data_IF_070796137786
#
_entry.id   IF_070796137786
#
_cell.length_a   1.000
_cell.length_b   1.000
_cell.length_c   1.000
_cell.angle_alpha   90.00
_cell.angle_beta   90.00
_cell.angle_gamma   90.00
#
_symmetry.space_group_name_H-M   'P 1'
#
loop_
_entity.id
_entity.type
_entity.pdbx_description
1 polymer ?
#
# COMPACT_ATOMS: atom_id res chain seq x y z
N UNK A 1 -24.62 11.85 -42.52
CA UNK A 1 -23.35 11.84 -42.40
C UNK A 1 -23.08 11.30 -40.42
N UNK A 2 -22.42 10.23 -40.67
CA UNK A 2 -22.13 9.49 -38.61
C UNK A 2 -21.00 10.51 -37.78
N UNK A 3 -21.42 11.20 -37.42
CA UNK A 3 -20.54 11.85 -36.22
C UNK A 3 -19.82 10.64 -35.60
N UNK A 4 -19.09 10.44 -35.75
CA UNK A 4 -17.92 9.59 -34.78
C UNK A 4 -17.34 10.67 -34.12
N UNK A 5 -18.24 10.81 -33.14
CA UNK A 5 -17.33 11.39 -31.98
C UNK A 5 -15.88 10.57 -31.62
N UNK A 6 -14.70 11.14 -31.90
CA UNK A 6 -13.84 10.99 -31.26
C UNK A 6 -13.59 11.05 -29.70
N UNK A 7 -14.14 10.01 -29.10
CA UNK A 7 -14.19 10.32 -27.41
C UNK A 7 -12.68 10.02 -26.68
N UNK A 8 -11.76 11.49 -26.85
CA UNK A 8 -10.68 11.98 -26.33
C UNK A 8 -10.37 10.78 -24.80
N UNK A 9 -9.83 9.65 -24.76
CA UNK A 9 -10.12 9.03 -23.56
C UNK A 9 -8.97 9.39 -23.03
N UNK A 10 -9.20 10.29 -21.97
CA UNK A 10 -8.60 10.82 -20.87
C UNK A 10 -7.04 9.86 -20.88
N UNK A 11 -6.20 10.20 -20.26
CA UNK A 11 -4.57 9.02 -19.64
C UNK A 11 -4.60 9.82 -18.87
N UNK A 12 -5.32 9.60 -17.52
CA UNK A 12 -4.70 9.80 -16.22
C UNK A 12 -3.04 9.82 -15.59
N UNK A 13 -2.36 10.82 -15.08
CA UNK A 13 -1.25 10.69 -14.61
C UNK A 13 -1.04 11.16 -13.60
N UNK A 14 -0.53 10.71 -12.21
CA UNK A 14 -0.30 11.62 -10.62
C UNK A 14 0.95 10.63 -10.28
N UNK A 15 1.63 11.23 -9.86
CA UNK A 15 2.40 10.74 -8.55
C UNK A 15 2.68 11.52 -6.94
N UNK A 16 2.43 10.68 -6.20
CA UNK A 16 2.20 11.33 -4.82
C UNK A 16 3.15 10.31 -3.77
N UNK A 17 3.65 10.95 -2.89
CA UNK A 17 4.01 10.20 -1.64
C UNK A 17 4.14 11.37 -0.18
N UNK A 18 3.59 10.43 0.39
CA UNK A 18 3.77 10.54 1.97
C UNK A 18 4.42 10.03 3.18
N UNK A 19 4.74 10.34 4.47
CA UNK A 19 4.96 9.29 5.49
C UNK A 19 4.79 10.27 6.60
N UNK A 20 4.55 9.54 7.82
CA UNK A 20 4.72 10.13 9.36
C UNK A 20 5.66 9.33 10.24
N UNK A 21 6.61 10.32 10.87
CA UNK A 21 7.10 9.33 11.98
C UNK A 21 6.95 10.65 12.84
N UNK A 22 6.10 9.72 13.93
CA UNK A 22 5.52 10.33 15.34
C UNK A 22 6.42 9.81 16.52
N UNK A 23 7.51 9.97 17.05
CA UNK A 23 7.66 9.24 18.34
C UNK A 23 7.48 9.80 19.15
N UNK A 24 6.16 10.04 19.25
CA UNK A 24 5.62 10.26 21.00
C UNK A 24 4.39 8.93 20.50
N UNK A 25 3.47 9.22 19.24
CA UNK A 25 3.11 8.09 19.42
C UNK A 25 2.98 6.64 18.69
N UNK A 26 4.27 6.66 18.26
CA UNK A 26 5.22 5.46 17.43
C UNK A 26 4.77 5.11 15.93
N UNK A 27 3.72 5.97 15.74
CA UNK A 27 3.16 6.13 14.17
C UNK A 27 4.64 5.99 13.58
N UNK A 28 4.60 5.28 12.70
CA UNK A 28 5.94 5.36 11.61
C UNK A 28 5.21 4.19 10.11
N UNK A 29 5.00 5.52 9.36
CA UNK A 29 4.26 4.80 7.96
C UNK A 29 4.85 5.86 6.80
N UNK A 30 4.94 4.92 5.52
CA UNK A 30 5.04 5.85 4.35
C UNK A 30 4.09 5.18 3.43
N UNK A 31 3.92 5.90 2.12
CA UNK A 31 3.08 5.46 1.17
C UNK A 31 3.82 6.31 0.00
N UNK A 32 3.82 5.56 -1.23
CA UNK A 32 4.36 6.14 -2.57
C UNK A 32 2.89 5.22 -3.27
N UNK A 33 2.50 5.97 -4.87
CA UNK A 33 1.87 5.91 -5.67
C UNK A 33 1.97 6.67 -7.05
N UNK A 34 1.73 5.79 -8.00
CA UNK A 34 2.70 6.48 -9.09
C UNK A 34 0.77 5.68 -10.46
N UNK A 35 0.35 6.47 -10.94
CA UNK A 35 -0.58 6.09 -12.10
C UNK A 35 -0.02 6.38 -13.27
N UNK A 36 -0.33 5.80 -14.35
CA UNK A 36 0.42 5.99 -15.85
C UNK A 36 -0.67 5.26 -16.71
N UNK A 37 -2.05 6.12 -17.25
CA UNK A 37 -3.29 5.91 -17.76
C UNK A 37 -3.84 4.62 -17.15
N UNK A 38 -3.72 3.44 -17.34
CA UNK A 38 -4.74 2.35 -16.76
C UNK A 38 -3.71 1.49 -15.93
N UNK A 39 -2.64 1.90 -15.68
CA UNK A 39 -1.46 1.19 -14.62
C UNK A 39 -1.36 2.13 -13.52
N UNK A 40 -1.76 1.51 -12.18
CA UNK A 40 -0.99 1.98 -10.93
C UNK A 40 -0.13 0.63 -10.18
N UNK A 41 0.95 1.84 -10.16
CA UNK A 41 2.00 0.77 -9.02
C UNK A 41 1.97 1.76 -7.33
N UNK A 42 2.32 0.79 -6.73
CA UNK A 42 2.38 1.84 -5.45
C UNK A 42 3.30 1.04 -4.16
N UNK A 43 3.42 1.29 -2.94
CA UNK A 43 4.00 0.91 -2.25
C UNK A 43 3.72 1.62 -0.59
N UNK A 44 3.27 0.98 0.44
CA UNK A 44 2.96 1.58 1.33
C UNK A 44 3.43 0.51 2.84
N UNK A 45 4.48 1.42 3.36
CA UNK A 45 4.96 0.65 5.42
C UNK A 45 4.26 0.82 6.29
N UNK A 46 3.94 0.27 7.33
CA UNK A 46 3.70 0.64 8.76
C UNK A 46 4.17 0.10 9.93
N UNK A 47 4.73 0.09 10.78
CA UNK A 47 4.88 -1.17 11.87
C UNK A 47 3.74 -1.19 12.52
N UNK A 48 3.56 -2.68 12.70
CA UNK A 48 2.25 -3.82 13.18
C UNK A 48 2.51 -3.41 14.80
N UNK A 49 1.33 -3.83 15.34
CA UNK A 49 1.34 -3.76 16.84
C UNK A 49 2.37 -4.69 17.63
N UNK A 50 2.82 -5.82 16.75
CA UNK A 50 3.65 -7.13 17.45
C UNK A 50 5.33 -6.41 17.28
N UNK A 51 5.49 -5.16 16.65
CA UNK A 51 6.88 -4.56 16.35
C UNK A 51 7.26 -4.90 15.20
N UNK A 52 6.51 -6.09 14.12
CA UNK A 52 7.01 -5.85 12.59
C UNK A 52 6.91 -5.06 12.00
N UNK A 53 7.40 -4.57 10.68
CA UNK A 53 7.29 -3.92 10.03
C UNK A 53 6.40 -4.24 8.38
N UNK A 54 5.91 -4.12 8.43
CA UNK A 54 4.58 -4.69 7.10
C UNK A 54 5.10 -3.69 5.84
N UNK A 55 5.35 -4.35 4.43
CA UNK A 55 5.46 -3.55 3.33
C UNK A 55 4.97 -4.34 2.63
N UNK A 56 3.77 -3.46 1.48
CA UNK A 56 3.08 -4.15 0.58
C UNK A 56 3.48 -3.31 -0.67
N UNK A 57 3.55 -3.89 -1.51
CA UNK A 57 4.37 -3.66 -3.04
C UNK A 57 2.90 -3.51 -4.16
N UNK A 58 2.41 -3.46 -4.61
CA UNK A 58 1.00 -3.20 -5.31
C UNK A 58 1.01 -3.06 -6.62
N UNK A 59 0.05 -3.45 -7.89
CA UNK A 59 0.04 -3.25 -8.75
C UNK A 59 -1.31 -3.24 -9.48
N UNK A 60 -1.98 -2.38 -9.91
CA UNK A 60 -3.32 -2.68 -10.84
C UNK A 60 -3.23 -2.55 -11.89
N UNK A 61 -4.19 -2.89 -13.08
CA UNK A 61 -4.19 -2.65 -14.56
C UNK A 61 -5.62 -3.35 -15.00
N UNK A 62 -5.96 -3.39 -16.09
CA UNK A 62 -7.01 -3.44 -16.60
C UNK A 62 -7.39 -5.14 -16.82
N UNK A 63 -6.16 -5.61 -17.04
CA UNK A 63 -5.78 -7.30 -17.61
C UNK A 63 -5.32 -8.27 -16.40
N UNK A 64 -4.77 -7.43 -15.40
CA UNK A 64 -4.20 -8.59 -14.20
C UNK A 64 -5.10 -8.19 -13.01
N UNK A 65 -5.51 -7.18 -13.10
CA UNK A 65 -6.45 -6.02 -11.65
C UNK A 65 -5.66 -5.88 -10.63
N UNK A 66 -5.89 -5.98 -9.23
CA UNK A 66 -5.17 -5.79 -8.16
C UNK A 66 -4.23 -7.08 -8.17
N UNK A 67 -2.94 -6.75 -7.83
CA UNK A 67 -2.08 -7.50 -7.31
C UNK A 67 -1.32 -6.80 -6.02
N UNK A 68 -0.62 -7.77 -4.99
CA UNK A 68 -0.10 -6.94 -3.74
C UNK A 68 0.98 -8.49 -3.37
N UNK A 69 1.87 -7.91 -3.47
CA UNK A 69 3.64 -8.64 -2.63
C UNK A 69 3.24 -8.31 -1.22
N UNK A 70 3.30 -8.79 0.29
CA UNK A 70 3.28 -8.38 1.50
C UNK A 70 4.49 -9.31 2.01
N UNK A 71 5.15 -8.61 2.68
CA UNK A 71 6.25 -8.44 3.52
C UNK A 71 6.47 -7.66 4.81
N UNK A 72 6.32 -8.47 5.94
CA UNK A 72 6.64 -8.46 7.25
C UNK A 72 7.86 -8.92 7.44
N UNK A 73 8.84 -7.83 8.25
CA UNK A 73 10.09 -7.57 8.63
C UNK A 73 10.18 -7.35 10.13
N UNK A 74 11.17 -7.80 10.34
CA UNK A 74 11.51 -7.70 12.01
C UNK A 74 11.06 -9.15 13.04
N UNK A 75 11.25 -9.14 14.17
CA UNK A 75 10.61 -10.12 15.49
C UNK A 75 9.16 -9.26 15.82
N UNK A 76 8.03 -10.77 15.53
CA UNK A 76 6.76 -10.34 16.48
C UNK A 76 7.22 -10.83 17.67
N UNK A 77 6.76 -9.48 18.63
CA UNK A 77 6.62 -9.65 19.97
C UNK A 77 5.08 -10.28 20.06
N UNK A 78 4.64 -11.12 20.18
CA UNK A 78 3.07 -11.38 20.75
C UNK A 78 3.39 -11.75 22.83
N UNK A 79 2.56 -11.19 23.29
CA UNK A 79 1.77 -11.56 24.30
C UNK A 79 1.64 -12.76 24.77
N UNK A 80 2.73 -13.46 25.42
CA UNK A 80 2.30 -14.77 26.38
C UNK A 80 0.87 -14.71 26.67
N UNK A 81 0.21 -15.97 26.27
CA UNK A 81 -1.38 -16.46 26.99
C UNK A 81 -1.12 -15.94 28.15
N UNK A 82 -2.15 -15.99 28.93
CA UNK A 82 -1.79 -15.98 30.67
C UNK A 82 -1.60 -17.31 30.90
N UNK A 83 -0.70 -17.51 31.23
CA UNK A 83 -0.72 -18.99 32.13
C UNK A 83 -2.16 -19.36 32.93
N UNK A 84 -2.78 -20.81 32.53
CA UNK A 84 -3.94 -20.71 33.11
C UNK A 84 -2.95 -21.16 34.87
N UNK A 85 -3.90 -20.65 35.71
CA UNK A 85 -3.48 -20.80 37.15
C UNK A 85 -4.37 -22.48 37.47
N UNK A 86 -3.58 -23.18 37.58
CA UNK A 86 -3.55 -24.36 38.32
C UNK A 86 -4.52 -24.31 39.53
#
# INVERSE_FOLDING_TARGET
MRHRRAVRKAHPKYEFKYGVHDAHTGDVKSQAEHRDGDVVKGEYSLIQPDGTTRTVHYTADDHNGFNAVVTNTGHAVHPEAPKARS
#
